data_IF_737332576941
#
_entry.id   IF_737332576941
#
_cell.length_a   1.000
_cell.length_b   1.000
_cell.length_c   1.000
_cell.angle_alpha   90.00
_cell.angle_beta   90.00
_cell.angle_gamma   90.00
#
_symmetry.space_group_name_H-M   'P 1'
#
loop_
_entity.id
_entity.type
_entity.pdbx_description
1 polymer ?
#
# COMPACT_ATOMS: atom_id res chain seq x y z
N UNK A 1 -39.33 38.88 -43.62
CA UNK A 1 -38.31 38.71 -43.33
C UNK A 1 -37.71 37.33 -42.78
N UNK A 2 -37.26 36.55 -43.29
CA UNK A 2 -36.87 35.23 -43.22
C UNK A 2 -36.36 34.33 -41.77
N UNK A 3 -37.41 33.42 -41.33
CA UNK A 3 -36.96 32.61 -40.47
C UNK A 3 -35.48 31.28 -40.74
N UNK A 4 -35.01 30.50 -40.11
CA UNK A 4 -34.38 29.53 -40.20
C UNK A 4 -32.42 29.13 -40.10
N UNK A 5 -31.95 28.85 -38.96
CA UNK A 5 -31.72 27.64 -38.74
C UNK A 5 -30.67 26.60 -39.09
N UNK A 6 -29.74 26.20 -37.93
CA UNK A 6 -29.22 24.67 -38.29
C UNK A 6 -28.09 24.68 -39.20
N UNK A 7 -26.84 23.86 -38.41
CA UNK A 7 -26.52 22.68 -38.65
C UNK A 7 -25.56 22.48 -39.74
N UNK A 8 -24.37 22.28 -40.21
CA UNK A 8 -23.70 20.68 -40.52
C UNK A 8 -22.37 20.40 -41.00
N UNK A 9 -21.47 19.35 -40.20
CA UNK A 9 -20.39 19.04 -41.05
C UNK A 9 -20.24 18.77 -42.49
N UNK A 10 -18.88 19.01 -42.79
CA UNK A 10 -17.83 17.87 -43.82
C UNK A 10 -16.59 18.05 -43.84
N UNK A 11 -15.93 17.00 -43.21
CA UNK A 11 -14.66 16.56 -44.18
C UNK A 11 -14.16 16.98 -45.34
N UNK A 12 -12.93 17.71 -45.53
CA UNK A 12 -12.12 17.43 -47.09
C UNK A 12 -10.57 16.67 -46.72
N UNK A 13 -10.11 15.65 -46.90
CA UNK A 13 -8.93 15.28 -46.99
C UNK A 13 -8.74 15.79 -48.68
N UNK A 14 -7.58 15.79 -48.92
CA UNK A 14 -7.00 15.97 -50.24
C UNK A 14 -5.32 15.86 -49.58
N UNK A 15 -4.63 15.08 -50.31
CA UNK A 15 -3.46 14.52 -50.18
C UNK A 15 -2.66 15.08 -51.51
N UNK A 16 -1.25 15.57 -51.21
CA UNK A 16 -0.08 14.86 -52.43
C UNK A 16 0.09 16.22 -53.31
N UNK A 17 1.29 17.24 -53.56
CA UNK A 17 2.10 16.58 -54.41
C UNK A 17 3.50 17.24 -53.99
N UNK A 18 4.34 16.24 -54.58
CA UNK A 18 6.09 16.27 -54.41
C UNK A 18 6.46 18.11 -55.04
N UNK A 19 7.73 18.22 -54.51
CA UNK A 19 8.27 18.92 -55.67
C UNK A 19 10.22 18.57 -54.58
N UNK A 20 10.48 17.93 -56.00
CA UNK A 20 11.81 17.36 -55.51
C UNK A 20 12.80 18.39 -56.25
N UNK A 21 13.48 19.33 -55.93
CA UNK A 21 15.00 19.65 -55.79
C UNK A 21 16.53 18.98 -55.35
N UNK A 22 17.24 18.57 -57.01
CA UNK A 22 18.40 17.71 -56.85
C UNK A 22 19.52 19.05 -56.70
N UNK A 23 20.41 18.65 -55.70
CA UNK A 23 21.77 19.46 -55.76
C UNK A 23 22.83 18.66 -54.75
N UNK A 24 23.71 18.43 -56.31
CA UNK A 24 24.85 17.15 -56.30
C UNK A 24 25.84 17.49 -55.37
N UNK A 25 26.23 16.37 -54.39
CA UNK A 25 27.91 15.92 -53.80
C UNK A 25 28.57 17.08 -53.28
N UNK A 26 29.25 16.88 -52.14
CA UNK A 26 30.39 16.66 -51.96
C UNK A 26 30.83 16.14 -50.72
N UNK A 27 31.47 14.88 -50.81
CA UNK A 27 32.07 14.15 -49.84
C UNK A 27 32.79 14.50 -48.62
N UNK A 28 32.46 14.84 -47.69
CA UNK A 28 32.93 14.37 -45.97
C UNK A 28 32.98 13.03 -45.39
N UNK A 29 33.89 12.55 -45.07
CA UNK A 29 33.67 11.08 -43.90
C UNK A 29 34.19 11.85 -42.44
N UNK A 30 32.91 11.68 -42.31
CA UNK A 30 32.90 11.64 -40.32
C UNK A 30 32.17 10.38 -40.31
N UNK A 31 33.03 9.72 -39.27
CA UNK A 31 32.55 8.40 -38.77
C UNK A 31 31.54 8.85 -37.45
N UNK A 32 30.29 8.80 -37.57
CA UNK A 32 29.12 8.57 -37.32
C UNK A 32 29.05 7.47 -36.25
N UNK A 33 29.47 7.35 -34.83
CA UNK A 33 28.99 6.55 -33.82
C UNK A 33 27.55 6.27 -33.84
N UNK A 34 26.49 5.22 -33.50
CA UNK A 34 25.04 5.19 -33.39
C UNK A 34 24.70 5.72 -32.15
N UNK A 35 23.68 6.92 -32.15
CA UNK A 35 23.33 7.12 -31.31
C UNK A 35 22.63 6.13 -30.08
N UNK A 36 22.52 6.07 -28.97
CA UNK A 36 22.64 5.20 -28.36
C UNK A 36 20.96 6.11 -27.46
N UNK A 37 20.16 5.60 -28.06
CA UNK A 37 18.76 5.54 -27.76
C UNK A 37 18.86 5.80 -25.80
N UNK A 38 18.56 7.02 -25.40
CA UNK A 38 18.35 6.88 -23.52
C UNK A 38 16.77 6.79 -23.86
N UNK A 39 16.83 4.88 -23.11
CA UNK A 39 15.74 4.95 -22.81
C UNK A 39 15.73 5.96 -21.35
N UNK A 40 14.82 6.58 -21.34
CA UNK A 40 13.61 7.52 -20.31
C UNK A 40 13.29 6.30 -19.49
N UNK A 41 14.22 5.65 -18.46
CA UNK A 41 13.93 4.60 -17.21
C UNK A 41 12.42 5.30 -16.28
N UNK A 42 11.43 5.15 -16.98
CA UNK A 42 10.05 5.52 -15.77
C UNK A 42 10.89 4.99 -14.05
N UNK A 43 11.57 5.97 -13.47
CA UNK A 43 11.16 5.85 -12.20
C UNK A 43 10.43 5.26 -11.36
N UNK A 44 10.48 4.46 -10.82
CA UNK A 44 9.39 3.73 -9.73
C UNK A 44 9.05 4.83 -8.86
N UNK A 45 7.49 4.80 -8.68
CA UNK A 45 7.16 5.76 -7.59
C UNK A 45 7.94 5.40 -6.26
N UNK A 46 8.37 6.77 -5.76
CA UNK A 46 9.40 6.88 -4.48
C UNK A 46 8.46 6.57 -3.21
N UNK A 47 8.35 5.59 -3.01
CA UNK A 47 7.37 4.93 -1.65
C UNK A 47 7.97 5.65 -0.58
N UNK A 48 7.15 6.22 0.05
CA UNK A 48 7.82 6.15 1.56
C UNK A 48 7.08 4.86 2.05
N UNK A 49 8.51 3.95 2.83
CA UNK A 49 8.19 3.27 3.80
C UNK A 49 7.69 4.04 4.40
N UNK A 50 6.22 3.88 4.68
CA UNK A 50 5.13 4.42 5.95
C UNK A 50 6.16 3.94 6.57
N UNK A 51 6.30 4.34 7.87
CA UNK A 51 6.71 4.21 9.12
C UNK A 51 6.55 3.13 9.88
N UNK A 52 6.85 1.91 10.81
CA UNK A 52 6.16 0.85 11.58
C UNK A 52 4.95 1.21 11.69
N UNK A 53 3.77 0.66 11.40
CA UNK A 53 2.61 0.52 11.76
C UNK A 53 2.09 1.05 13.06
N UNK A 54 1.46 2.64 12.80
CA UNK A 54 1.85 3.22 14.28
C UNK A 54 1.06 2.48 15.24
N UNK A 55 1.64 2.24 16.72
CA UNK A 55 1.04 1.09 17.72
C UNK A 55 -0.51 1.89 18.30
N UNK A 56 -1.20 1.52 18.44
CA UNK A 56 -2.57 1.80 18.61
C UNK A 56 -2.58 2.71 19.80
N UNK A 57 -3.23 4.08 19.20
CA UNK A 57 -3.04 5.46 20.14
C UNK A 57 -3.92 4.80 20.90
N UNK A 58 -3.35 5.12 22.53
CA UNK A 58 -4.42 5.27 23.51
C UNK A 58 -5.31 6.31 23.47
N UNK A 59 -6.76 6.19 23.60
CA UNK A 59 -7.83 6.78 23.69
C UNK A 59 -7.19 7.82 24.68
N UNK A 60 -7.00 8.90 24.24
CA UNK A 60 -6.74 10.41 25.10
C UNK A 60 -5.09 10.69 24.76
N UNK A 61 -4.46 10.15 24.11
CA UNK A 61 -3.19 11.17 23.78
C UNK A 61 -3.31 12.08 23.28
N UNK A 62 -2.99 13.32 24.24
CA UNK A 62 -2.93 14.66 23.57
C UNK A 62 -1.68 14.76 23.47
N UNK A 63 -1.27 15.43 21.66
CA UNK A 63 -0.01 15.20 20.77
C UNK A 63 0.19 16.65 21.43
N UNK A 64 1.34 17.13 21.76
CA UNK A 64 2.01 17.99 22.22
C UNK A 64 2.20 18.68 20.84
N UNK A 65 1.19 19.61 20.73
CA UNK A 65 1.88 20.49 18.99
C UNK A 65 2.41 21.72 19.56
N UNK A 66 3.77 21.95 19.22
CA UNK A 66 3.89 23.47 19.30
C UNK A 66 3.23 24.01 17.91
N UNK A 67 1.93 24.32 17.98
CA UNK A 67 1.92 24.99 16.97
C UNK A 67 1.94 26.45 16.66
N UNK A 68 2.45 26.63 15.77
CA UNK A 68 3.37 28.28 15.18
C UNK A 68 2.39 28.44 14.24
N UNK A 69 1.38 29.38 15.00
CA UNK A 69 0.71 30.29 14.09
C UNK A 69 0.89 30.88 12.69
N UNK A 70 0.84 30.43 11.76
CA UNK A 70 1.19 31.74 10.17
C UNK A 70 2.43 31.07 10.51
N UNK A 71 3.03 30.06 10.52
CA UNK A 71 4.50 29.34 9.90
C UNK A 71 4.44 29.51 8.45
N UNK A 72 3.36 29.21 7.37
CA UNK A 72 3.48 29.29 6.01
C UNK A 72 2.47 30.07 5.72
N UNK A 73 2.47 31.41 6.27
CA UNK A 73 1.40 32.20 5.55
C UNK A 73 2.59 32.47 4.66
N UNK A 74 3.66 33.31 4.90
CA UNK A 74 4.50 34.04 4.16
C UNK A 74 6.29 33.31 4.04
N UNK A 75 6.16 32.20 3.84
CA UNK A 75 6.91 30.70 3.51
C UNK A 75 7.38 30.77 2.01
N UNK A 76 8.52 31.15 1.48
CA UNK A 76 8.77 31.27 0.30
C UNK A 76 8.41 30.11 -0.65
N UNK A 77 8.73 28.82 0.07
CA UNK A 77 8.46 27.27 -0.44
C UNK A 77 7.18 26.90 -0.64
N UNK A 78 6.19 27.43 0.25
CA UNK A 78 4.73 27.34 0.27
C UNK A 78 4.33 28.37 -1.13
N UNK A 79 4.87 29.84 -1.27
CA UNK A 79 4.31 30.42 -2.35
C UNK A 79 4.86 29.58 -3.90
N UNK A 80 6.01 28.92 -4.16
CA UNK A 80 6.62 28.15 -4.89
C UNK A 80 5.11 26.85 -4.99
N UNK A 81 5.28 26.64 -3.92
CA UNK A 81 3.75 24.78 -4.47
C UNK A 81 2.61 25.31 -4.47
N UNK A 82 2.02 26.81 -4.12
CA UNK A 82 0.69 27.55 -4.39
C UNK A 82 0.86 27.55 -5.80
N UNK A 83 1.74 28.21 -6.43
CA UNK A 83 2.01 28.83 -7.39
C UNK A 83 1.87 27.52 -8.40
N UNK A 84 2.66 26.16 -8.36
CA UNK A 84 2.61 25.16 -8.75
C UNK A 84 1.11 24.49 -9.41
N UNK A 85 0.17 24.39 -7.93
CA UNK A 85 -1.04 23.90 -7.83
C UNK A 85 -1.60 25.14 -8.89
N UNK A 86 -1.59 26.40 -8.84
CA UNK A 86 -2.32 27.16 -9.56
C UNK A 86 -2.35 26.45 -11.07
N UNK A 87 -1.08 26.63 -11.73
CA UNK A 87 -0.51 26.17 -13.01
C UNK A 87 -0.99 24.83 -13.29
N UNK A 88 -0.87 24.34 -12.60
CA UNK A 88 -1.14 22.35 -13.09
C UNK A 88 -2.08 21.99 -12.30
N UNK A 89 -3.61 22.51 -11.77
CA UNK A 89 -4.39 22.36 -11.42
C UNK A 89 -5.49 23.02 -11.29
N UNK A 90 -5.46 24.78 -11.42
CA UNK A 90 -6.14 25.53 -11.47
C UNK A 90 -6.94 25.55 -10.02
N UNK A 91 -6.21 25.76 -8.53
CA UNK A 91 -6.78 26.09 -7.83
C UNK A 91 -6.94 27.46 -7.65
N UNK A 92 -7.93 27.96 -6.92
CA UNK A 92 -7.70 29.45 -6.14
C UNK A 92 -6.05 29.63 -5.38
N UNK A 93 -5.76 30.47 -6.04
CA UNK A 93 -4.44 31.07 -4.96
C UNK A 93 -4.80 31.59 -3.75
N UNK A 94 -5.84 32.36 -3.85
CA UNK A 94 -6.02 32.93 -2.29
C UNK A 94 -6.70 31.85 -1.19
N UNK A 95 -7.67 30.79 -1.46
CA UNK A 95 -8.03 30.23 -1.05
C UNK A 95 -7.15 28.97 -0.31
N UNK A 96 -5.19 29.03 -1.32
CA UNK A 96 -4.93 28.06 -0.94
C UNK A 96 -3.94 28.85 -0.08
N UNK A 97 -3.79 30.10 0.36
CA UNK A 97 -3.50 30.94 0.93
C UNK A 97 -3.54 31.28 1.92
N UNK A 98 -5.02 30.90 2.04
CA UNK A 98 -5.62 31.18 3.46
C UNK A 98 -5.94 29.72 4.07
N UNK A 99 -5.44 29.00 3.21
CA UNK A 99 -5.79 27.40 3.74
C UNK A 99 -4.27 27.20 4.51
N UNK A 100 -2.82 27.43 3.75
CA UNK A 100 -1.82 27.21 4.55
C UNK A 100 -1.44 28.37 5.63
N UNK A 101 -2.40 29.37 5.46
CA UNK A 101 -1.90 30.52 6.80
C UNK A 101 -2.85 29.81 8.21
N UNK A 102 -3.62 28.95 8.12
CA UNK A 102 -4.13 28.13 8.43
C UNK A 102 -3.80 26.57 9.45
N UNK A 103 -2.61 26.38 8.49
CA UNK A 103 -2.00 25.48 8.71
C UNK A 103 -0.99 25.63 10.03
N UNK A 104 -1.40 24.19 10.64
CA UNK A 104 -0.34 24.14 11.81
C UNK A 104 1.10 23.40 11.55
N UNK A 105 2.42 23.66 12.25
CA UNK A 105 3.69 23.28 12.70
C UNK A 105 3.44 21.97 13.08
N UNK A 106 4.02 20.51 12.81
CA UNK A 106 3.39 19.39 13.97
C UNK A 106 4.67 18.91 13.97
N UNK A 107 5.16 19.44 15.47
CA UNK A 107 6.58 19.07 16.31
C UNK A 107 6.70 17.30 16.45
N UNK A 108 5.49 16.80 16.59
CA UNK A 108 5.46 15.78 17.21
C UNK A 108 5.78 14.50 15.56
N UNK A 109 4.71 15.10 14.69
CA UNK A 109 5.21 14.33 13.16
C UNK A 109 6.71 14.46 13.00
N UNK A 110 7.41 15.63 12.97
CA UNK A 110 9.26 15.59 12.69
C UNK A 110 9.65 14.78 13.36
N UNK A 111 8.93 14.71 15.16
CA UNK A 111 10.07 13.60 16.06
C UNK A 111 9.76 12.50 15.19
N UNK A 112 8.62 12.03 15.09
CA UNK A 112 7.83 10.62 15.18
C UNK A 112 8.52 10.00 13.59
N UNK A 113 8.97 10.82 12.76
CA UNK A 113 10.03 10.51 11.13
C UNK A 113 11.04 10.44 11.49
N UNK A 114 11.44 11.09 12.37
CA UNK A 114 13.53 11.56 13.06
C UNK A 114 13.69 9.92 13.22
N UNK A 115 14.70 9.64 12.77
CA UNK A 115 15.44 8.33 12.81
C UNK A 115 15.77 8.27 14.49
N UNK A 116 15.71 7.25 15.02
CA UNK A 116 15.79 6.78 16.50
C UNK A 116 17.71 7.21 16.63
N UNK A 117 18.06 7.96 17.03
CA UNK A 117 19.76 7.43 17.26
C UNK A 117 20.23 6.47 17.58
N UNK A 118 19.47 5.71 18.16
CA UNK A 118 20.04 4.51 18.89
C UNK A 118 19.32 3.44 18.06
N UNK A 119 19.36 2.40 17.03
CA UNK A 119 18.11 1.99 16.20
C UNK A 119 18.46 0.65 17.17
N UNK A 120 16.49 0.18 17.08
CA UNK A 120 16.46 -0.97 17.77
C UNK A 120 16.24 -2.04 17.12
N UNK A 121 17.03 -3.28 17.72
CA UNK A 121 17.30 -4.42 17.00
C UNK A 121 16.16 -4.82 16.52
N UNK A 122 16.39 -5.63 15.52
CA UNK A 122 15.27 -5.73 14.93
C UNK A 122 14.89 -7.41 15.59
N UNK A 123 13.62 -7.51 15.62
CA UNK A 123 12.82 -8.69 16.59
C UNK A 123 11.45 -9.00 16.07
N UNK A 124 11.78 -9.98 14.93
CA UNK A 124 10.48 -11.05 14.82
C UNK A 124 9.34 -11.05 15.71
N UNK A 125 9.66 -12.05 16.50
CA UNK A 125 8.71 -12.49 17.75
C UNK A 125 8.25 -11.40 18.38
N UNK A 126 8.93 -10.45 18.81
CA UNK A 126 8.27 -8.95 19.43
C UNK A 126 7.30 -8.57 18.53
N UNK A 127 7.26 -7.82 17.01
CA UNK A 127 7.07 -7.64 15.76
C UNK A 127 5.61 -8.13 15.62
N UNK A 128 5.71 -9.50 15.65
CA UNK A 128 4.60 -10.73 15.62
C UNK A 128 3.62 -10.34 16.34
N UNK A 129 4.13 -10.56 17.44
CA UNK A 129 3.29 -11.14 19.08
C UNK A 129 2.44 -9.59 18.88
N UNK A 130 2.85 -8.07 18.62
CA UNK A 130 1.82 -7.08 18.22
C UNK A 130 0.76 -6.79 17.64
N UNK A 131 0.30 -8.22 16.42
CA UNK A 131 -0.28 -8.09 15.48
C UNK A 131 -1.11 -9.57 15.92
N UNK A 132 -0.32 -10.45 16.05
CA UNK A 132 -0.96 -12.20 16.29
C UNK A 132 -1.71 -11.84 17.67
N UNK A 133 -2.42 -10.97 18.28
CA UNK A 133 -3.07 -10.65 19.39
C UNK A 133 -5.00 -11.24 19.52
N UNK A 134 -4.88 -11.56 20.75
CA UNK A 134 -6.69 -12.45 20.54
C UNK A 134 -7.65 -11.09 20.66
N UNK A 135 -7.22 -9.99 20.37
CA UNK A 135 -8.24 -8.72 20.06
C UNK A 135 -8.28 -8.87 18.67
N UNK A 136 -7.32 -8.33 18.11
CA UNK A 136 -7.20 -8.01 16.80
C UNK A 136 -7.66 -9.36 15.72
N UNK A 137 -6.81 -10.38 16.51
CA UNK A 137 -8.04 -11.88 15.43
C UNK A 137 -9.37 -11.81 15.91
N UNK A 138 -10.00 -11.63 16.73
CA UNK A 138 -11.52 -11.63 17.14
C UNK A 138 -11.87 -10.54 16.13
N UNK A 139 -11.48 -9.18 16.20
CA UNK A 139 -12.01 -8.19 15.29
C UNK A 139 -12.14 -8.42 14.06
N UNK A 140 -11.07 -9.28 13.30
CA UNK A 140 -10.70 -9.78 11.85
C UNK A 140 -11.95 -10.90 11.87
N UNK A 141 -12.28 -11.62 12.57
CA UNK A 141 -13.29 -12.89 12.50
C UNK A 141 -15.02 -11.49 12.50
N UNK A 142 -14.76 -11.06 13.29
CA UNK A 142 -15.99 -9.87 12.99
C UNK A 142 -16.23 -9.42 11.86
N UNK A 143 -14.94 -8.31 11.64
CA UNK A 143 -14.80 -7.54 10.24
C UNK A 143 -15.13 -8.83 9.17
N UNK A 144 -15.02 -9.46 9.02
CA UNK A 144 -15.16 -10.40 7.94
C UNK A 144 -16.59 -11.36 7.63
N UNK A 145 -16.83 -11.49 8.98
CA UNK A 145 -18.15 -12.21 8.54
C UNK A 145 -19.21 -10.78 8.06
N UNK A 146 -19.37 -9.55 8.98
CA UNK A 146 -20.10 -8.41 8.61
C UNK A 146 -19.78 -8.11 6.48
N UNK A 147 -18.48 -8.04 6.21
CA UNK A 147 -18.32 -8.18 5.12
C UNK A 147 -18.02 -9.46 4.26
N UNK A 148 -18.53 -10.52 4.64
CA UNK A 148 -18.17 -11.83 3.58
C UNK A 148 -19.00 -11.59 2.09
N UNK A 149 -19.87 -11.01 2.10
CA UNK A 149 -20.04 -10.37 0.26
C UNK A 149 -19.23 -9.90 -0.55
N UNK A 150 -19.05 -8.59 0.38
CA UNK A 150 -17.87 -7.70 0.05
C UNK A 150 -16.38 -8.34 -0.28
N UNK A 151 -15.89 -9.33 0.92
CA UNK A 151 -14.76 -9.45 0.54
C UNK A 151 -14.40 -10.90 -0.80
N UNK A 152 -15.57 -11.29 -0.80
CA UNK A 152 -16.01 -12.55 -1.73
C UNK A 152 -16.09 -12.21 -3.40
N UNK A 153 -17.18 -10.62 -3.59
CA UNK A 153 -17.23 -10.09 -4.71
C UNK A 153 -15.66 -9.10 -5.29
N UNK A 154 -14.90 -8.80 -4.21
CA UNK A 154 -13.20 -8.38 -4.46
C UNK A 154 -12.47 -9.38 -4.69
N UNK A 155 -12.81 -10.67 -4.20
CA UNK A 155 -11.75 -11.87 -4.78
C UNK A 155 -12.34 -12.35 -5.78
N UNK A 156 -13.04 -12.23 -6.77
CA UNK A 156 -14.26 -12.63 -8.13
C UNK A 156 -13.25 -11.50 -8.87
N UNK A 157 -13.16 -10.54 -8.32
CA UNK A 157 -12.75 -9.08 -9.21
C UNK A 157 -11.34 -9.26 -9.15
N UNK A 158 -10.66 -8.82 -8.33
CA UNK A 158 -9.59 -8.65 -8.57
C UNK A 158 -8.40 -9.87 -7.81
N UNK A 159 -8.71 -10.65 -7.75
CA UNK A 159 -8.02 -12.12 -7.65
C UNK A 159 -7.60 -12.07 -5.70
N UNK A 160 -7.72 -11.24 -5.27
CA UNK A 160 -6.97 -10.82 -3.99
C UNK A 160 -7.94 -11.80 -2.76
N UNK A 161 -7.61 -12.85 -2.27
CA UNK A 161 -8.47 -13.48 -1.30
C UNK A 161 -8.52 -12.66 0.00
N UNK A 162 -9.89 -13.02 0.47
CA UNK A 162 -10.12 -12.22 1.72
C UNK A 162 -9.23 -11.93 3.08
N UNK A 163 -8.60 -12.94 2.92
CA UNK A 163 -7.76 -13.30 4.39
C UNK A 163 -6.40 -12.12 3.97
N UNK A 164 -6.27 -12.07 3.00
CA UNK A 164 -4.83 -11.33 2.85
C UNK A 164 -5.38 -9.80 2.72
N UNK A 165 -6.65 -9.25 2.33
CA UNK A 165 -7.49 -7.72 2.85
C UNK A 165 -7.79 -7.61 4.03
N UNK A 166 -8.33 -8.88 4.71
CA UNK A 166 -8.76 -8.61 6.44
C UNK A 166 -7.36 -8.19 7.07
N UNK A 167 -5.71 -9.41 6.39
CA UNK A 167 -5.28 -9.26 7.27
C UNK A 167 -4.25 -7.96 7.27
N UNK A 168 -4.57 -6.98 5.90
CA UNK A 168 -3.90 -5.80 5.63
C UNK A 168 -4.48 -4.88 6.75
N UNK A 169 -5.74 -4.56 6.75
CA UNK A 169 -6.92 -3.70 7.31
C UNK A 169 -6.96 -3.69 9.01
N UNK A 170 -6.28 -4.71 9.41
CA UNK A 170 -6.10 -5.73 10.81
C UNK A 170 -5.23 -5.12 10.90
N UNK A 171 -3.78 -5.13 10.38
CA UNK A 171 -2.72 -4.39 10.65
C UNK A 171 -2.58 -3.30 10.38
N UNK A 172 -3.23 -2.60 9.65
CA UNK A 172 -3.16 -1.11 9.67
C UNK A 172 -3.79 -0.19 10.73
N UNK A 173 -5.06 -0.57 11.15
CA UNK A 173 -6.13 0.13 12.06
C UNK A 173 -6.93 -0.47 12.64
N UNK A 174 -7.12 -2.01 12.71
CA UNK A 174 -7.59 -3.03 13.38
C UNK A 174 -9.45 -2.29 13.21
N UNK A 175 -9.15 -2.41 11.63
CA UNK A 175 -10.32 -2.27 11.38
C UNK A 175 -11.17 -1.45 11.18
N UNK A 176 -10.14 -0.19 10.85
CA UNK A 176 -10.84 1.39 11.34
C UNK A 176 -10.88 1.65 12.52
N UNK A 177 -10.74 0.84 13.94
CA UNK A 177 -10.52 1.64 15.74
C UNK A 177 -9.40 2.88 15.56
N UNK A 178 -8.17 2.71 14.56
CA UNK A 178 -6.96 3.21 15.13
C UNK A 178 -6.63 3.74 13.43
N UNK A 179 -7.24 4.75 13.23
CA UNK A 179 -7.17 5.49 11.93
C UNK A 179 -5.84 6.84 12.27
N UNK A 180 -5.37 6.93 13.26
CA UNK A 180 -4.84 8.38 13.14
C UNK A 180 -5.49 9.65 13.65
N UNK A 181 -5.45 10.99 14.47
CA UNK A 181 -5.39 11.74 14.78
C UNK A 181 -5.08 12.95 14.46
N UNK A 182 -3.83 12.85 13.47
CA UNK A 182 -3.05 14.24 12.81
C UNK A 182 -4.61 15.05 11.87
N UNK A 183 -4.14 16.45 11.88
CA UNK A 183 -4.63 16.80 10.53
C UNK A 183 -3.72 16.40 9.52
N UNK A 184 -4.15 15.89 8.32
CA UNK A 184 -3.93 15.61 7.30
C UNK A 184 -2.73 16.67 6.66
N UNK A 185 -3.25 17.84 6.60
CA UNK A 185 -2.97 18.97 6.05
C UNK A 185 -1.37 19.39 7.08
N UNK A 186 -2.02 19.41 8.27
CA UNK A 186 -0.76 19.79 8.96
C UNK A 186 0.65 19.14 8.70
N UNK A 187 0.01 18.04 8.95
CA UNK A 187 1.34 16.76 8.93
C UNK A 187 2.03 16.56 7.71
N UNK A 188 1.19 16.51 6.59
CA UNK A 188 2.06 16.56 4.65
C UNK A 188 2.23 17.92 5.01
N UNK A 189 1.98 18.94 5.08
CA UNK A 189 2.80 20.72 4.89
C UNK A 189 4.19 20.73 6.15
N UNK A 190 3.92 20.06 7.12
CA UNK A 190 4.75 20.11 8.03
C UNK A 190 6.21 19.62 7.19
N UNK A 191 5.90 18.28 6.65
CA UNK A 191 6.75 17.05 6.54
C UNK A 191 7.17 17.44 4.90
N UNK A 192 6.93 18.22 4.24
CA UNK A 192 7.05 18.78 2.80
C UNK A 192 7.72 20.13 3.05
N UNK A 193 7.58 21.01 3.77
CA UNK A 193 8.40 21.82 4.49
C UNK A 193 9.45 22.12 5.48
N UNK A 194 9.45 21.19 6.64
CA UNK A 194 10.23 21.45 7.91
C UNK A 194 10.36 20.21 8.05
N UNK A 195 10.67 18.81 6.80
CA UNK A 195 11.13 17.54 7.24
C UNK A 195 12.40 17.49 7.89
N UNK A 196 12.57 17.33 9.27
CA UNK A 196 14.39 17.04 9.53
C UNK A 196 15.43 16.66 9.00
N UNK A 197 16.63 17.03 9.03
CA UNK A 197 18.23 17.38 8.58
C UNK A 197 18.28 15.96 8.90
N UNK A 198 17.88 15.04 7.84
CA UNK A 198 18.51 13.61 7.53
C UNK A 198 19.20 13.25 6.03
N UNK A 199 19.96 12.21 5.74
CA UNK A 199 20.55 11.98 4.59
C UNK A 199 19.82 12.01 3.32
N UNK A 200 18.17 11.78 4.00
CA UNK A 200 17.43 11.46 2.42
C UNK A 200 16.23 12.61 2.98
N UNK A 201 16.30 13.82 3.33
CA UNK A 201 15.55 14.68 3.17
C UNK A 201 14.88 15.29 1.93
N UNK A 202 15.64 15.50 1.17
CA UNK A 202 15.49 15.99 -0.30
C UNK A 202 14.51 15.02 -0.80
N UNK A 203 14.49 14.08 -0.65
CA UNK A 203 14.05 12.49 -1.50
C UNK A 203 12.31 12.38 -0.33
N UNK A 204 12.59 12.91 0.67
CA UNK A 204 11.22 12.67 1.90
C UNK A 204 10.65 13.92 1.52
N UNK A 205 11.24 15.23 1.47
CA UNK A 205 9.96 16.33 0.74
C UNK A 205 9.42 16.40 -0.26
N UNK A 206 10.42 15.79 -1.30
CA UNK A 206 9.86 15.48 -2.63
C UNK A 206 8.12 14.75 -2.47
N UNK A 207 8.42 13.47 -1.98
CA UNK A 207 6.96 12.49 -1.36
C UNK A 207 6.26 12.97 -0.97
N UNK A 208 6.48 13.92 0.08
CA UNK A 208 5.32 14.37 0.60
C UNK A 208 4.88 15.40 -0.04
N UNK A 209 4.87 16.12 -0.55
CA UNK A 209 4.97 17.52 -1.37
C UNK A 209 4.35 16.73 -2.47
N UNK A 210 4.50 15.58 -3.17
CA UNK A 210 3.42 14.79 -4.17
C UNK A 210 2.33 14.81 -3.21
N UNK A 211 2.17 14.10 -2.08
CA UNK A 211 1.53 13.80 -1.58
C UNK A 211 0.22 14.99 -0.70
N UNK A 212 0.85 15.94 -0.35
CA UNK A 212 0.49 17.16 -0.36
C UNK A 212 -0.63 17.19 -1.69
N UNK A 213 0.29 17.21 -2.55
CA UNK A 213 -0.55 17.60 -3.96
C UNK A 213 -1.81 16.74 -4.22
N UNK A 214 -1.47 15.76 -3.95
CA UNK A 214 -2.84 14.49 -4.53
C UNK A 214 -3.83 14.89 -3.04
N UNK A 215 -3.47 15.05 -1.99
CA UNK A 215 -4.48 15.37 -0.70
C UNK A 215 -5.38 16.50 -1.24
N UNK A 216 -4.52 17.88 -1.21
CA UNK A 216 -5.70 19.28 -1.71
C UNK A 216 -6.40 18.43 -3.22
N UNK A 217 -5.79 17.81 -4.36
CA UNK A 217 -6.33 17.28 -5.29
C UNK A 217 -8.04 16.46 -4.82
N UNK A 218 -7.46 15.36 -4.03
CA UNK A 218 -8.43 14.83 -4.11
C UNK A 218 -9.29 15.14 -2.77
N UNK A 219 -9.17 16.28 -1.99
CA UNK A 219 -10.26 16.62 -1.04
C UNK A 219 -11.20 18.30 -1.95
N UNK A 220 -10.86 18.34 -2.98
CA UNK A 220 -11.23 19.58 -3.75
C UNK A 220 -12.22 18.20 -5.08
N UNK A 221 -11.67 17.99 -5.34
CA UNK A 221 -12.68 16.72 -6.33
C UNK A 221 -13.47 15.81 -5.52
N UNK A 222 -13.77 15.52 -3.85
CA UNK A 222 -14.27 14.88 -3.91
C UNK A 222 -15.40 15.76 -3.13
N UNK A 223 -15.05 17.00 -3.06
CA UNK A 223 -15.89 18.26 -1.96
C UNK A 223 -15.85 17.90 -0.58
N UNK A 224 -14.42 17.75 0.01
CA UNK A 224 -14.27 17.47 1.21
C UNK A 224 -13.48 18.62 1.89
N UNK A 225 -13.71 19.22 3.09
CA UNK A 225 -12.89 20.25 3.54
C UNK A 225 -11.31 19.25 4.02
N UNK A 226 -10.40 19.80 3.43
CA UNK A 226 -9.24 19.93 3.43
C UNK A 226 -8.97 19.73 5.24
N UNK A 227 -9.43 20.52 6.04
CA UNK A 227 -9.08 20.66 7.25
C UNK A 227 -9.60 19.86 8.40
N UNK A 228 -10.75 19.23 7.80
CA UNK A 228 -11.24 18.02 8.36
C UNK A 228 -11.19 16.42 8.41
N UNK A 229 -9.59 16.45 7.35
CA UNK A 229 -9.37 14.74 7.56
C UNK A 229 -8.08 14.62 8.35
N UNK A 230 -8.72 13.75 8.83
CA UNK A 230 -7.54 12.96 10.21
C UNK A 230 -6.61 11.73 9.48
N UNK A 231 -5.30 11.28 10.06
CA UNK A 231 -5.15 10.51 9.48
C UNK A 231 -3.58 10.13 10.38
N UNK A 232 -2.79 9.20 9.99
CA UNK A 232 -1.45 9.18 10.61
C UNK A 232 -0.36 10.21 10.56
N UNK A 233 0.21 10.55 11.59
CA UNK A 233 1.82 11.90 11.32
C UNK A 233 2.33 11.71 10.06
N UNK A 234 2.03 10.56 9.28
CA UNK A 234 3.23 10.85 7.74
C UNK A 234 1.19 11.13 6.89
N UNK A 235 0.41 11.40 7.41
CA UNK A 235 -0.46 11.86 6.06
C UNK A 235 -1.50 10.61 6.07
N UNK A 236 -1.06 9.44 6.31
CA UNK A 236 -1.70 8.00 5.95
C UNK A 236 -3.56 8.17 6.21
N UNK A 237 -4.15 7.59 5.22
CA UNK A 237 -5.82 8.25 6.07
C UNK A 237 -7.26 6.91 5.83
N UNK A 238 -7.71 7.18 6.66
CA UNK A 238 -8.84 5.79 6.97
C UNK A 238 -8.25 4.34 7.16
N UNK A 239 -9.60 3.68 7.11
CA UNK A 239 -9.34 2.01 7.10
C UNK A 239 -7.91 1.28 6.55
N UNK A 240 -7.57 1.53 5.69
CA UNK A 240 -6.28 1.00 4.68
C UNK A 240 -5.10 1.71 5.09
N UNK A 241 -4.90 3.13 5.42
CA UNK A 241 -4.51 3.95 5.67
C UNK A 241 -3.36 4.05 4.41
N UNK A 242 -3.97 4.57 3.00
CA UNK A 242 -3.53 4.90 2.29
C UNK A 242 -2.91 6.81 2.18
N UNK A 243 -1.68 6.71 1.31
CA UNK A 243 -1.68 7.95 1.49
C UNK A 243 -2.28 8.64 0.11
N UNK A 244 -1.95 10.01 0.40
CA UNK A 244 -3.10 10.57 -0.41
C UNK A 244 -2.93 10.16 -1.90
N UNK A 245 -1.63 10.03 -2.67
CA UNK A 245 -1.52 9.95 -3.68
C UNK A 245 -2.10 7.87 -4.17
N UNK A 246 -1.71 7.09 -2.90
CA UNK A 246 -2.34 5.79 -3.02
C UNK A 246 -4.32 6.15 -3.63
N UNK A 247 -4.39 6.80 -2.61
CA UNK A 247 -6.02 7.27 -2.81
C UNK A 247 -6.26 7.97 -4.59
N UNK A 248 -5.59 8.63 -4.83
CA UNK A 248 -5.90 9.11 -6.20
C UNK A 248 -5.49 8.06 -7.27
N UNK A 249 -4.78 7.04 -7.00
CA UNK A 249 -4.40 6.26 -8.07
C UNK A 249 -5.38 4.70 -8.16
N UNK A 250 -5.54 4.43 -6.59
CA UNK A 250 -6.11 2.72 -6.81
C UNK A 250 -7.53 2.75 -5.80
N UNK A 251 -7.91 3.61 -5.04
CA UNK A 251 -9.20 4.13 -4.64
C UNK A 251 -10.40 4.00 -5.49
N UNK A 252 -11.29 2.80 -5.14
CA UNK A 252 -12.22 3.07 -6.11
C UNK A 252 -13.33 2.87 -5.15
N UNK A 253 -14.84 3.21 -5.67
CA UNK A 253 -16.08 3.50 -4.97
C UNK A 253 -16.89 1.75 -5.43
N UNK A 254 -17.12 1.49 -4.02
CA UNK A 254 -17.32 -0.25 -3.96
C UNK A 254 -18.22 -0.46 -3.28
N UNK A 255 -19.41 0.23 -2.64
CA UNK A 255 -20.11 -0.04 -2.53
C UNK A 255 -21.74 0.65 -3.41
N UNK A 256 -21.12 0.79 -4.43
CA UNK A 256 -21.96 1.09 -5.54
C UNK A 256 -22.27 3.13 -5.34
N UNK A 257 -22.15 3.85 -4.74
CA UNK A 257 -22.23 4.66 -4.31
C UNK A 257 -21.66 6.41 -5.53
N UNK A 258 -20.83 5.41 -6.13
CA UNK A 258 -19.62 6.49 -7.05
C UNK A 258 -19.02 7.58 -6.47
N UNK A 259 -19.06 7.58 -5.14
CA UNK A 259 -18.28 8.22 -4.20
C UNK A 259 -17.25 7.34 -3.18
N UNK A 260 -16.19 7.45 -2.91
CA UNK A 260 -15.06 7.18 -2.63
C UNK A 260 -14.70 7.40 -1.08
N UNK A 261 -15.37 7.26 -0.16
CA UNK A 261 -15.32 6.92 1.48
C UNK A 261 -14.19 6.11 2.21
N UNK A 262 -12.69 6.31 2.06
CA UNK A 262 -12.11 5.15 3.47
C UNK A 262 -11.83 5.56 4.56
N UNK A 263 -12.72 6.04 5.12
CA UNK A 263 -12.63 6.60 6.42
C UNK A 263 -13.89 6.00 7.14
N UNK A 264 -15.21 6.07 6.60
CA UNK A 264 -16.59 5.21 7.16
C UNK A 264 -17.18 4.38 6.50
N UNK A 265 -16.40 3.97 4.89
CA UNK A 265 -16.61 2.84 3.88
C UNK A 265 -16.46 1.63 4.24
N UNK A 266 -16.17 0.52 4.92
CA UNK A 266 -15.97 -0.80 4.66
C UNK A 266 -15.92 -1.39 3.25
N UNK A 267 -16.50 -1.24 2.70
CA UNK A 267 -16.78 -1.64 1.23
C UNK A 267 -15.30 -1.40 0.14
N UNK A 268 -15.38 0.52 0.12
CA UNK A 268 -14.74 0.83 -0.30
C UNK A 268 -13.13 0.62 -0.06
N UNK A 269 -12.67 0.83 1.54
CA UNK A 269 -11.63 0.04 2.01
C UNK A 269 -11.04 -1.20 1.41
N UNK A 270 -12.24 -2.09 1.60
CA UNK A 270 -12.21 -3.69 0.99
C UNK A 270 -11.81 -3.52 -0.73
N UNK A 271 -12.56 -3.20 -1.39
CA UNK A 271 -12.18 -3.42 -2.98
C UNK A 271 -10.94 -1.98 -3.07
N UNK A 272 -10.72 -0.71 -2.62
CA UNK A 272 -9.03 -0.56 -2.77
C UNK A 272 -8.21 -0.96 -2.23
N UNK A 273 -7.99 -1.79 -1.38
CA UNK A 273 -6.77 -2.77 -0.65
C UNK A 273 -6.80 -3.50 -2.16
N UNK A 274 -8.20 -4.36 -2.50
CA UNK A 274 -7.80 -5.19 -3.69
C UNK A 274 -7.53 -4.63 -5.07
N UNK A 275 -7.94 -3.41 -5.38
CA UNK A 275 -7.10 -3.19 -6.55
C UNK A 275 -5.94 -2.85 -5.92
N UNK A 276 -5.43 -2.10 -5.20
CA UNK A 276 -3.88 -1.62 -4.78
C UNK A 276 -3.19 -2.72 -4.89
N UNK A 277 -3.60 -4.28 -4.62
CA UNK A 277 -2.67 -5.37 -4.56
C UNK A 277 -2.74 -5.93 -6.35
N UNK A 278 -3.60 -5.96 -6.83
CA UNK A 278 -3.68 -5.92 -8.20
C UNK A 278 -3.34 -5.31 -9.11
N UNK A 279 -2.74 -4.15 -8.67
CA UNK A 279 -2.28 -2.72 -9.94
C UNK A 279 -0.92 -3.39 -9.41
N UNK A 280 -0.46 -3.63 -8.37
CA UNK A 280 0.73 -4.15 -8.33
C UNK A 280 1.73 -5.47 -8.47
N UNK A 281 0.58 -6.28 -8.95
CA UNK A 281 1.31 -7.55 -9.42
C UNK A 281 0.63 -8.50 -8.97
N UNK A 282 -0.38 -8.56 -7.72
CA UNK A 282 -0.68 -9.82 -7.00
C UNK A 282 -1.11 -10.88 -7.89
N UNK A 283 -0.42 -12.24 -7.67
CA UNK A 283 -0.59 -13.14 -8.74
C UNK A 283 -2.40 -14.18 -7.77
N UNK A 284 -3.07 -13.96 -8.46
CA UNK A 284 -4.58 -14.90 -7.67
C UNK A 284 -3.93 -16.27 -7.79
N UNK A 285 -4.16 -16.94 -6.84
CA UNK A 285 -4.28 -18.76 -6.34
C UNK A 285 -2.69 -18.88 -6.32
N UNK A 286 -1.51 -17.95 -6.19
CA UNK A 286 0.15 -18.44 -6.13
C UNK A 286 0.09 -17.97 -4.46
N UNK A 287 0.66 -18.63 -4.36
CA UNK A 287 1.29 -19.00 -2.37
C UNK A 287 1.99 -17.17 -2.53
N UNK A 288 1.96 -16.74 -0.92
CA UNK A 288 2.67 -15.48 -0.38
C UNK A 288 4.18 -16.42 -0.06
N UNK A 289 3.85 -17.22 0.35
CA UNK A 289 5.76 -17.80 1.31
C UNK A 289 5.73 -19.38 1.09
N UNK A 290 6.57 -19.59 0.64
CA UNK A 290 7.59 -21.18 1.15
C UNK A 290 8.15 -21.19 2.38
N UNK A 291 8.03 -22.43 3.37
CA UNK A 291 8.73 -22.59 4.46
C UNK A 291 10.12 -23.54 3.98
N UNK A 292 11.18 -23.01 4.56
CA UNK A 292 12.77 -23.97 4.09
C UNK A 292 12.57 -24.95 5.48
N UNK A 293 13.22 -25.75 5.12
CA UNK A 293 13.64 -27.07 5.53
C UNK A 293 14.25 -26.62 7.17
N UNK A 294 14.34 -27.01 8.41
CA UNK A 294 14.62 -26.53 9.73
C UNK A 294 16.18 -27.46 9.97
N UNK A 295 16.74 -27.73 8.68
CA UNK A 295 17.82 -28.72 9.29
C UNK A 295 19.28 -27.00 8.88
N UNK A 296 19.82 -27.52 9.65
CA UNK A 296 21.43 -26.56 9.58
C UNK A 296 21.85 -26.39 7.92
N UNK A 297 21.85 -27.51 6.77
CA UNK A 297 21.97 -27.05 5.93
C UNK A 297 21.42 -25.83 4.95
N UNK A 298 19.86 -26.53 5.73
CA UNK A 298 18.99 -25.42 4.47
C UNK A 298 18.88 -24.09 5.21
N UNK A 299 19.00 -23.86 6.39
CA UNK A 299 19.78 -22.37 7.38
C UNK A 299 20.54 -22.19 7.03
N UNK A 300 21.83 -22.70 6.56
CA UNK A 300 23.29 -21.99 5.76
C UNK A 300 23.24 -21.49 5.05
N UNK A 301 22.39 -22.12 3.60
CA UNK A 301 21.65 -21.61 2.41
C UNK A 301 21.40 -20.00 2.35
N UNK A 302 20.32 -20.48 3.26
CA UNK A 302 18.97 -19.26 3.77
C UNK A 302 20.05 -18.37 4.24
N UNK A 303 20.69 -18.16 5.10
CA UNK A 303 21.31 -17.09 5.78
C UNK A 303 22.73 -16.23 4.64
N UNK A 304 23.44 -17.27 3.87
CA UNK A 304 23.90 -16.61 2.70
C UNK A 304 23.68 -16.22 1.61
N UNK A 305 21.97 -16.69 1.63
CA UNK A 305 21.09 -16.04 0.30
C UNK A 305 20.77 -14.62 0.91
N UNK A 306 20.36 -14.39 1.94
CA UNK A 306 19.31 -13.40 2.99
C UNK A 306 20.24 -11.80 2.53
N UNK A 307 19.64 -11.05 1.39
CA UNK A 307 20.60 -9.37 1.18
C UNK A 307 19.41 -8.60 2.05
N UNK A 308 18.34 -9.21 2.38
CA UNK A 308 17.56 -7.75 2.93
C UNK A 308 16.55 -7.01 1.64
N UNK A 309 16.74 -7.61 0.52
CA UNK A 309 16.14 -6.87 -0.53
C UNK A 309 14.56 -7.76 -0.98
N UNK A 310 13.75 -6.80 -0.97
CA UNK A 310 12.24 -8.05 -1.32
C UNK A 310 12.17 -8.45 -2.78
N UNK A 311 12.54 -7.60 -3.40
CA UNK A 311 12.15 -8.30 -4.93
C UNK A 311 12.92 -10.03 -4.76
N UNK A 312 11.61 -10.68 -5.68
CA UNK A 312 12.19 -12.24 -5.72
C UNK A 312 13.35 -12.16 -6.85
N UNK A 313 14.49 -12.92 -6.99
CA UNK A 313 15.88 -12.63 -7.52
C UNK A 313 16.36 -14.26 -7.92
N UNK A 314 16.05 -15.03 -6.70
CA UNK A 314 16.72 -15.81 -6.59
C UNK A 314 16.05 -17.26 -7.76
N UNK A 315 16.35 -17.82 -8.32
CA UNK A 315 15.41 -18.75 -8.74
C UNK A 315 15.47 -19.95 -8.14
N UNK A 316 14.57 -20.78 -7.79
CA UNK A 316 14.13 -21.58 -6.73
C UNK A 316 15.60 -22.84 -6.68
N UNK A 317 15.53 -23.08 -8.06
CA UNK A 317 16.58 -24.07 -8.37
C UNK A 317 17.81 -24.21 -7.71
N UNK A 318 18.50 -22.44 -7.82
CA UNK A 318 19.30 -22.24 -7.47
C UNK A 318 20.14 -22.55 -5.95
N UNK A 319 18.40 -22.12 -5.11
CA UNK A 319 19.05 -22.59 -3.75
C UNK A 319 18.86 -23.74 -3.76
N UNK A 320 17.88 -24.63 -4.37
CA UNK A 320 18.10 -26.19 -4.42
C UNK A 320 19.76 -27.02 -4.33
N UNK A 321 19.80 -26.02 -5.45
CA UNK A 321 21.11 -26.66 -5.99
C UNK A 321 22.56 -26.36 -4.63
N UNK A 322 22.13 -25.25 -4.20
CA UNK A 322 23.21 -24.90 -3.23
C UNK A 322 22.77 -25.97 -2.22
N UNK A 323 21.83 -26.50 -1.39
CA UNK A 323 21.34 -27.49 -0.74
C UNK A 323 20.05 -27.32 0.44
N UNK A 324 19.58 -26.43 -0.52
CA UNK A 324 18.25 -25.77 0.39
C UNK A 324 17.21 -26.99 0.13
N UNK A 325 16.59 -27.41 1.27
CA UNK A 325 15.33 -28.10 1.24
C UNK A 325 14.20 -27.42 1.70
N UNK A 326 12.85 -27.66 0.86
CA UNK A 326 11.56 -27.06 1.41
C UNK A 326 10.84 -27.85 2.54
N UNK A 327 10.39 -27.22 3.45
CA UNK A 327 8.89 -28.11 4.19
C UNK A 327 7.61 -27.48 3.53
N UNK A 328 7.65 -27.70 2.10
CA UNK A 328 6.37 -27.55 1.36
C UNK A 328 6.31 -28.81 0.74
N UNK A 329 5.12 -30.31 1.33
CA UNK A 329 4.96 -31.02 0.76
C UNK A 329 4.17 -31.26 -0.64
N UNK A 330 3.31 -30.11 -0.67
CA UNK A 330 2.34 -30.05 -1.89
C UNK A 330 3.04 -29.29 -3.21
N UNK A 331 4.30 -28.82 -3.08
CA UNK A 331 4.88 -28.09 -3.83
C UNK A 331 5.72 -28.79 -5.04
N UNK A 332 5.33 -29.46 -6.17
CA UNK A 332 5.58 -29.80 -7.46
C UNK A 332 7.29 -28.77 -7.68
N UNK A 333 8.11 -29.16 -6.82
CA UNK A 333 9.35 -28.81 -6.99
C UNK A 333 10.11 -28.74 -8.11
N UNK A 334 9.93 -30.06 -9.48
CA UNK A 334 10.40 -29.57 -10.72
C UNK A 334 9.70 -28.08 -11.42
N UNK A 335 8.16 -28.40 -11.42
CA UNK A 335 7.79 -27.38 -11.77
C UNK A 335 7.72 -26.03 -11.61
N UNK A 336 8.22 -25.51 -10.48
CA UNK A 336 8.32 -24.30 -9.60
C UNK A 336 10.04 -24.11 -9.73
N UNK A 337 11.18 -25.02 -10.61
CA UNK A 337 12.67 -25.15 -10.34
C UNK A 337 13.02 -23.39 -10.82
N UNK A 338 12.20 -22.79 -12.05
CA UNK A 338 12.22 -21.18 -12.45
C UNK A 338 11.64 -19.92 -11.74
N UNK A 339 10.87 -20.68 -10.37
CA UNK A 339 10.27 -19.52 -9.97
C UNK A 339 10.98 -18.52 -9.27
N UNK A 340 11.13 -17.10 -9.47
CA UNK A 340 11.80 -15.98 -8.60
C UNK A 340 11.24 -16.09 -6.82
N UNK A 341 11.83 -16.43 -6.36
CA UNK A 341 12.21 -16.17 -4.57
C UNK A 341 13.10 -15.05 -4.16
N UNK A 342 12.45 -14.44 -2.88
CA UNK A 342 13.82 -13.65 -1.85
C UNK A 342 13.42 -14.61 -0.98
N UNK A 343 15.00 -14.56 0.00
CA UNK A 343 14.77 -15.19 1.10
C UNK A 343 14.67 -14.10 2.60
N UNK A 344 13.63 -14.28 3.07
CA UNK A 344 13.35 -13.60 4.06
C UNK A 344 13.53 -13.97 5.48
N UNK A 345 14.66 -13.02 5.90
CA UNK A 345 15.34 -13.06 7.35
C UNK A 345 14.29 -12.67 8.20
N UNK A 346 14.18 -13.66 9.50
CA UNK A 346 13.61 -12.88 10.51
C UNK A 346 13.98 -12.92 12.24
N UNK A 347 15.20 -12.39 12.53
CA UNK A 347 16.14 -12.17 13.47
C UNK A 347 15.15 -12.31 14.75
N UNK A 348 15.66 -12.79 15.96
CA UNK A 348 14.91 -12.72 16.76
C UNK A 348 16.38 -12.35 18.48
N UNK A 349 16.87 -11.47 18.97
CA UNK A 349 17.76 -11.88 19.64
C UNK A 349 17.63 -12.70 20.52
N UNK A 350 18.32 -14.13 20.57
CA UNK A 350 18.65 -14.98 21.54
C UNK A 350 18.14 -15.54 20.96
N UNK A 351 18.08 -15.83 19.75
CA UNK A 351 17.11 -17.06 19.24
C UNK A 351 17.69 -17.16 17.47
N UNK A 352 18.27 -18.63 17.35
CA UNK A 352 18.15 -18.53 15.68
C UNK A 352 17.21 -17.82 15.07
N UNK A 353 18.09 -17.24 13.89
CA UNK A 353 17.34 -16.80 13.07
C UNK A 353 16.57 -17.53 12.21
N UNK A 354 14.99 -17.17 11.94
CA UNK A 354 14.02 -17.77 10.94
C UNK A 354 14.22 -17.02 9.72
N UNK A 355 14.25 -18.58 8.63
CA UNK A 355 13.94 -17.92 7.31
C UNK A 355 12.90 -18.15 6.73
N UNK A 356 11.97 -17.97 5.77
CA UNK A 356 11.52 -18.70 4.54
C UNK A 356 11.55 -18.11 2.99
N UNK A 357 11.07 -18.45 2.07
CA UNK A 357 10.96 -17.78 0.62
C UNK A 357 9.64 -17.00 0.44
N UNK A 358 9.93 -15.81 -0.06
CA UNK A 358 8.82 -14.91 -0.28
C UNK A 358 8.83 -15.50 -1.50
N UNK A 359 7.85 -15.35 -1.98
CA UNK A 359 7.52 -15.30 -3.61
C UNK A 359 6.65 -14.26 -4.03
N UNK A 360 6.48 -14.19 -5.57
CA UNK A 360 5.57 -12.64 -6.01
C UNK A 360 4.65 -12.07 -4.73
N UNK A 361 3.68 -12.46 -4.57
CA UNK A 361 2.72 -12.24 -3.67
C UNK A 361 3.35 -11.52 -2.20
N UNK A 362 4.20 -12.01 -2.00
CA UNK A 362 5.17 -11.33 -0.51
C UNK A 362 5.64 -10.02 -0.71
N UNK A 363 6.51 -9.85 -2.08
CA UNK A 363 6.63 -8.79 -2.89
C UNK A 363 5.73 -7.62 -2.47
N UNK A 364 4.76 -7.97 -3.08
CA UNK A 364 3.48 -7.46 -3.08
C UNK A 364 2.93 -6.94 -1.87
N UNK A 365 3.16 -7.55 -0.74
CA UNK A 365 3.02 -7.00 0.36
C UNK A 365 3.80 -6.19 1.04
N UNK A 366 5.02 -6.39 0.18
CA UNK A 366 6.11 -5.20 0.56
C UNK A 366 5.84 -3.78 -0.11
N UNK A 367 5.35 -3.90 -0.72
CA UNK A 367 4.73 -2.49 -1.50
C UNK A 367 3.96 -1.62 -1.09
N UNK A 368 3.02 -2.39 -0.07
CA UNK A 368 2.09 -1.76 1.05
C UNK A 368 2.88 -0.88 2.16
N UNK A 369 3.76 -1.68 2.30
CA UNK A 369 4.96 -1.37 3.43
C UNK A 369 6.01 -1.90 3.35
N UNK A 370 7.13 -0.90 3.02
CA UNK A 370 8.41 -1.93 2.70
C UNK A 370 9.32 -2.66 4.13
N UNK A 371 8.54 -3.59 4.23
CA UNK A 371 9.23 -4.36 5.90
C UNK A 371 8.51 -5.91 5.37
N UNK A 372 9.99 -6.87 5.72
CA UNK A 372 9.62 -8.31 5.72
C UNK A 372 8.80 -8.70 6.84
N UNK A 373 8.94 -7.83 8.23
CA UNK A 373 8.24 -8.00 9.37
C UNK A 373 6.42 -7.92 8.96
N UNK A 374 6.58 -6.69 8.33
CA UNK A 374 5.16 -5.94 7.76
C UNK A 374 4.36 -7.34 7.32
N UNK A 375 5.12 -7.94 5.59
CA UNK A 375 4.69 -8.55 4.91
C UNK A 375 3.95 -10.10 5.65
N UNK A 376 5.44 -10.26 6.48
CA UNK A 376 5.04 -11.72 7.05
C UNK A 376 3.84 -11.52 8.13
N UNK A 377 3.92 -10.59 8.75
CA UNK A 377 2.72 -10.42 9.69
C UNK A 377 1.39 -10.33 9.04
N UNK A 378 1.20 -9.23 8.16
CA UNK A 378 -0.16 -9.18 7.49
C UNK A 378 -0.49 -10.62 7.08
N UNK A 379 0.70 -11.35 6.44
CA UNK A 379 -0.05 -12.46 5.55
C UNK A 379 -0.44 -13.67 6.96
N UNK A 380 0.27 -13.55 8.44
CA UNK A 380 -0.04 -14.75 8.99
C UNK A 380 -1.07 -14.45 9.69
N UNK A 381 -1.55 -12.84 10.40
CA UNK A 381 -3.07 -12.68 10.66
C UNK A 381 -3.85 -13.00 9.98
N UNK A 382 -3.93 -12.68 8.75
CA UNK A 382 -4.96 -13.28 7.69
C UNK A 382 -5.23 -14.68 7.77
N UNK A 383 -4.01 -15.34 7.64
CA UNK A 383 -4.28 -16.78 7.79
C UNK A 383 -4.72 -17.21 9.60
N UNK A 384 -4.56 -16.94 10.35
CA UNK A 384 -4.88 -17.15 11.54
C UNK A 384 -6.40 -16.86 12.03
N UNK A 385 -6.73 -16.14 11.05
CA UNK A 385 -8.34 -15.35 11.07
C UNK A 385 -8.98 -16.20 10.45
N UNK A 386 -8.50 -16.49 8.78
CA UNK A 386 -9.35 -17.47 8.12
C UNK A 386 -9.12 -19.02 8.98
N UNK A 387 -8.16 -19.50 9.52
CA UNK A 387 -8.47 -20.93 10.60
C UNK A 387 -9.49 -20.64 11.38
N UNK A 388 -9.68 -19.71 12.35
CA UNK A 388 -10.68 -19.08 13.38
C UNK A 388 -12.05 -19.24 12.81
N UNK A 389 -12.32 -18.58 11.41
CA UNK A 389 -13.60 -19.00 10.56
C UNK A 389 -14.18 -20.10 10.80
N UNK A 390 -12.79 -20.58 9.54
CA UNK A 390 -12.99 -21.88 9.23
C UNK A 390 -13.90 -23.08 10.71
N UNK A 391 -12.55 -23.03 12.11
CA UNK A 391 -13.41 -23.88 13.10
C UNK A 391 -14.23 -23.27 13.84
N UNK A 392 -14.84 -22.09 13.81
CA UNK A 392 -15.92 -21.69 14.08
C UNK A 392 -17.42 -22.23 13.44
N UNK A 393 -17.27 -22.28 11.83
CA UNK A 393 -18.18 -22.38 10.52
C UNK A 393 -18.53 -24.39 10.87
N UNK A 394 -17.36 -25.03 11.33
CA UNK A 394 -17.48 -26.09 11.96
C UNK A 394 -18.13 -26.78 12.92
N UNK A 395 -17.29 -25.61 13.96
CA UNK A 395 -18.39 -26.10 15.23
C UNK A 395 -19.80 -25.97 15.01
N UNK A 396 -20.12 -24.76 14.25
CA UNK A 396 -21.44 -24.11 14.15
C UNK A 396 -22.35 -25.70 13.15
N UNK A 397 -21.55 -26.17 12.27
CA UNK A 397 -22.19 -27.37 11.26
C UNK A 397 -22.26 -28.48 11.98
N UNK A 398 -21.79 -28.64 13.28
CA UNK A 398 -21.98 -29.96 14.23
C UNK A 398 -22.90 -29.78 15.22
N UNK A 399 -23.45 -28.65 15.94
CA UNK A 399 -24.15 -28.01 16.44
C UNK A 399 -25.42 -28.01 16.08
N UNK A 400 -26.02 -28.00 14.47
CA UNK A 400 -27.24 -27.78 13.86
C UNK A 400 -27.36 -29.21 13.32
N UNK A 401 -26.50 -29.86 13.38
CA UNK A 401 -26.71 -31.46 12.43
C UNK A 401 -26.93 -32.16 13.81
N UNK A 402 -26.59 -32.13 15.24
CA UNK A 402 -27.16 -32.85 16.29
C UNK A 402 -28.81 -32.24 16.63
N UNK A 403 -29.22 -31.03 16.46
CA UNK A 403 -30.35 -30.64 16.66
C UNK A 403 -31.22 -31.42 15.73
N UNK A 404 -31.15 -31.96 14.55
CA UNK A 404 -31.87 -32.69 13.52
C UNK A 404 -32.13 -34.01 13.53
N UNK A 405 -31.69 -34.24 15.07
CA UNK A 405 -31.54 -35.94 15.02
C UNK A 405 -32.44 -36.40 16.23
N UNK A 406 -32.90 -35.18 17.21
CA UNK A 406 -33.61 -35.52 18.52
C UNK A 406 -34.94 -35.26 18.19
N UNK A 407 -35.50 -35.02 17.15
CA UNK A 407 -37.14 -34.58 16.78
C UNK A 407 -37.90 -35.96 16.57
N UNK A 408 -37.19 -37.02 16.20
CA UNK A 408 -38.23 -38.42 15.68
C UNK A 408 -38.39 -39.51 16.47
N UNK A 409 -38.94 -39.55 17.33
CA UNK A 409 -39.29 -40.75 18.49
C UNK A 409 -40.41 -40.14 19.38
N UNK A 410 -41.70 -40.23 19.13
CA UNK A 410 -42.62 -40.30 19.65
C UNK A 410 -43.87 -41.34 19.30
N UNK A 411 -43.56 -43.05 20.01
CA UNK A 411 -44.82 -43.71 19.19
C UNK A 411 -46.13 -43.37 20.29
N UNK A 412 -47.37 -43.32 19.49
CA UNK A 412 -48.58 -43.04 20.04
C UNK A 412 -48.62 -44.23 20.91
N UNK A 413 -49.75 -43.81 21.85
CA UNK A 413 -50.67 -44.30 23.07
C UNK A 413 -52.29 -44.17 22.31
#
# INVERSE_FOLDING_TARGET
>A
MTVKLALSARNRLRISTLATALSVASCMFMATSPAVAQSVGKKPPVLVAQGQPQPAAQQGQTFEEEIIPQRYANNPDVNVFIDDMVARYDFDPAALHALFAGASYSATAVKLVTPSPSPTVKNWRVYQSRFLDPVRINAGVRFWRANQATLQRAYEEFGVPPEVIVGILGVETIYGRFMGNFRVLDALTTLSFDYPATANRGDRQATFRKNLEDYLVWTRDSQIDPTTVLGSYTGAIGIPQFLPSSIVKYAVSYDGNKQIDLRTNQADAIGSVANYLRQNGWESGRPVVWKIGSDAGSLGVAQAAADGQPEPRWPLSQLLRAGLLLNQPDVDVAAEAGTPVTVVDLPSPGRGTEFVLGLKNFYVLTRYNRSFFYALAVYQLGQRIKQQMQASDAMNAISNGNGASSSAASPSQ
#
